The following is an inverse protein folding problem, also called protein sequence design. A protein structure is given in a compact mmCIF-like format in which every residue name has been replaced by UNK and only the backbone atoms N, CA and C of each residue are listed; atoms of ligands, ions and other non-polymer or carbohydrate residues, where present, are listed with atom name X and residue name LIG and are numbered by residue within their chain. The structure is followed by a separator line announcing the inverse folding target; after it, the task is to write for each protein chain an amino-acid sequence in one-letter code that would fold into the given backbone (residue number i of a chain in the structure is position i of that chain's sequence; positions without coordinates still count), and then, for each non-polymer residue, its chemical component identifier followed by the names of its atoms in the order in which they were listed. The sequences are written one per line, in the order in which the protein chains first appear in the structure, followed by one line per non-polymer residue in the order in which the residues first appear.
data_IF_813356243084
#
_entry.id   IF_813356243084
#
_cell.length_a   1.000
_cell.length_b   1.000
_cell.length_c   1.000
_cell.angle_alpha   90.00
_cell.angle_beta   90.00
_cell.angle_gamma   90.00
#
_symmetry.space_group_name_H-M   'P 1'
#
loop_
_entity.id
_entity.type
_entity.pdbx_description
1 polymer ?
#
# COMPACT_ATOMS: atom_id res chain seq x y z
N UNK A 1 5.25 -13.72 3.45
CA UNK A 1 5.54 -11.68 4.34
C UNK A 1 7.29 -11.38 3.81
N UNK A 2 8.01 -12.49 3.67
CA UNK A 2 9.48 -11.83 3.23
C UNK A 2 9.70 -10.75 1.84
N UNK A 3 9.13 -11.85 0.58
CA UNK A 3 9.59 -11.12 -0.26
C UNK A 3 9.16 -9.62 -0.55
N UNK A 4 8.41 -8.94 0.32
CA UNK A 4 8.09 -7.58 0.59
C UNK A 4 9.42 -6.63 1.00
N UNK A 5 9.71 -7.59 2.16
CA UNK A 5 10.79 -6.82 2.78
C UNK A 5 12.04 -6.94 1.61
N UNK A 6 12.28 -7.78 1.01
CA UNK A 6 13.13 -7.94 -0.22
C UNK A 6 12.90 -7.51 -1.11
N UNK A 7 11.89 -7.17 -1.77
CA UNK A 7 11.41 -5.95 -2.52
C UNK A 7 11.32 -4.60 -2.07
N UNK A 8 11.95 -4.53 -0.94
CA UNK A 8 12.43 -3.15 -0.19
C UNK A 8 13.65 -2.99 0.07
N UNK A 9 14.40 -3.78 -0.07
CA UNK A 9 15.54 -3.88 0.37
C UNK A 9 16.30 -4.05 1.92
N UNK A 10 15.38 -4.91 2.42
CA UNK A 10 15.77 -5.23 3.84
C UNK A 10 15.76 -6.74 3.44
N UNK A 11 16.67 -7.11 4.48
CA UNK A 11 17.24 -8.74 4.75
C UNK A 11 16.21 -8.92 6.27
N UNK A 12 14.86 -8.87 6.27
CA UNK A 12 14.19 -9.39 7.40
C UNK A 12 14.75 -10.37 8.12
N UNK A 13 14.99 -11.51 7.80
CA UNK A 13 15.37 -13.12 7.82
C UNK A 13 15.34 -13.05 9.57
N UNK A 14 17.10 -12.11 10.04
CA UNK A 14 17.16 -12.53 11.47
C UNK A 14 16.54 -11.50 12.07
N UNK A 15 16.05 -10.11 11.62
CA UNK A 15 15.40 -9.74 12.48
C UNK A 15 14.01 -10.36 13.29
N UNK A 16 13.47 -10.57 11.78
CA UNK A 16 11.26 -10.98 12.16
C UNK A 16 11.81 -12.29 13.21
N UNK A 17 13.03 -13.27 13.06
CA UNK A 17 13.43 -13.92 13.97
C UNK A 17 13.50 -14.08 15.32
N UNK A 18 14.78 -12.82 15.75
CA UNK A 18 14.86 -12.23 16.67
C UNK A 18 13.34 -11.49 17.27
N UNK A 19 12.58 -10.84 16.77
CA UNK A 19 11.10 -10.41 16.96
C UNK A 19 10.41 -11.62 17.55
N UNK A 20 10.08 -12.69 16.72
CA UNK A 20 9.31 -13.77 17.39
C UNK A 20 10.29 -14.52 18.66
N UNK A 21 11.19 -14.61 18.41
CA UNK A 21 12.31 -15.41 20.19
C UNK A 21 11.35 -14.46 21.12
N UNK A 22 11.03 -12.99 20.97
CA UNK A 22 11.68 -11.88 21.75
C UNK A 22 9.85 -12.07 22.20
N UNK A 23 8.63 -12.91 21.05
CA UNK A 23 7.65 -12.83 21.64
C UNK A 23 7.03 -11.29 20.96
N UNK A 24 7.65 -10.60 20.52
CA UNK A 24 6.96 -9.23 20.23
C UNK A 24 6.42 -8.93 18.97
N UNK A 25 6.71 -10.19 18.52
CA UNK A 25 5.87 -10.48 17.20
C UNK A 25 5.38 -12.17 16.97
N UNK A 26 4.11 -12.42 16.54
CA UNK A 26 3.82 -13.70 16.22
C UNK A 26 3.28 -13.59 14.27
N UNK A 27 3.42 -15.04 13.65
CA UNK A 27 3.37 -15.35 12.60
C UNK A 27 2.54 -16.28 12.52
N UNK A 28 1.37 -15.78 12.21
CA UNK A 28 0.04 -16.31 12.06
C UNK A 28 -0.55 -16.18 10.41
N UNK A 29 -0.75 -17.20 9.65
CA UNK A 29 -1.54 -16.94 8.61
C UNK A 29 -0.61 -15.87 7.28
N UNK A 30 0.74 -16.40 7.15
CA UNK A 30 1.55 -15.47 6.83
C UNK A 30 1.61 -13.79 7.49
N UNK A 31 1.03 -13.84 8.17
CA UNK A 31 0.58 -11.99 8.95
C UNK A 31 1.54 -12.02 10.28
N UNK A 32 1.92 -10.82 10.12
CA UNK A 32 2.41 -9.63 11.32
C UNK A 32 1.56 -10.05 12.54
N UNK A 33 1.18 -10.62 13.33
CA UNK A 33 0.46 -10.03 14.78
C UNK A 33 1.28 -9.58 15.78
N UNK A 34 0.87 -8.54 16.32
CA UNK A 34 1.60 -7.87 17.55
C UNK A 34 0.99 -7.36 18.43
N UNK A 35 1.26 -7.57 19.74
CA UNK A 35 0.72 -6.78 21.33
C UNK A 35 0.50 -5.28 20.81
N UNK A 36 -1.09 -5.04 21.20
CA UNK A 36 -1.49 -3.37 21.00
C UNK A 36 -0.17 -2.30 21.13
N UNK A 37 0.54 -2.43 22.82
CA UNK A 37 1.24 -2.15 23.11
C UNK A 37 2.25 -1.63 22.11
N UNK A 38 2.84 -3.10 21.81
CA UNK A 38 3.89 -3.06 20.80
C UNK A 38 4.00 -2.42 19.10
N UNK A 39 2.41 -2.30 18.70
CA UNK A 39 1.93 -1.41 17.89
C UNK A 39 1.94 -0.01 17.95
N UNK A 40 1.72 0.10 18.98
CA UNK A 40 1.92 1.10 19.56
C UNK A 40 3.41 1.85 19.67
N UNK A 41 4.08 1.33 20.77
CA UNK A 41 5.32 1.65 20.33
C UNK A 41 5.95 1.96 19.21
N UNK A 42 6.22 0.62 18.53
CA UNK A 42 6.48 0.76 17.10
C UNK A 42 5.94 2.05 16.25
N UNK A 43 4.47 2.11 16.09
CA UNK A 43 3.82 3.22 15.75
C UNK A 43 4.49 4.60 16.21
N UNK A 44 4.74 5.02 17.12
CA UNK A 44 5.56 6.14 17.85
C UNK A 44 6.77 6.28 17.47
N UNK A 45 7.42 5.16 17.31
CA UNK A 45 9.61 5.22 16.65
C UNK A 45 9.13 5.31 15.14
N UNK A 46 8.22 4.91 14.74
CA UNK A 46 7.99 5.11 12.79
C UNK A 46 7.81 7.04 12.23
N UNK A 47 6.62 7.62 13.51
CA UNK A 47 6.28 8.88 13.45
C UNK A 47 7.50 9.54 13.84
N UNK A 48 8.69 9.22 14.64
CA UNK A 48 9.79 9.78 15.16
C UNK A 48 10.32 10.37 14.14
N UNK A 49 10.44 9.25 13.74
CA UNK A 49 11.50 8.74 12.33
C UNK A 49 11.17 9.39 11.15
N UNK A 50 10.06 9.58 11.08
CA UNK A 50 9.57 10.40 9.43
C UNK A 50 7.73 10.35 9.50
N UNK A 51 7.23 11.43 9.92
CA UNK A 51 6.25 11.21 10.49
C UNK A 51 5.15 11.33 8.77
N UNK A 52 5.66 11.50 8.21
CA UNK A 52 5.07 11.55 6.84
C UNK A 52 4.58 10.00 5.98
N UNK A 53 5.87 9.44 6.31
CA UNK A 53 6.62 8.19 5.37
C UNK A 53 5.27 6.90 5.49
N UNK A 54 4.50 6.79 6.09
CA UNK A 54 3.27 5.98 6.35
C UNK A 54 1.85 6.74 6.95
N UNK A 55 0.94 6.76 5.97
CA UNK A 55 0.01 7.69 6.52
C UNK A 55 -1.49 6.70 6.51
N UNK A 56 -1.82 6.39 8.02
CA UNK A 56 -3.01 5.38 8.12
C UNK A 56 -3.96 5.98 9.05
N UNK A 57 -3.92 7.22 9.56
CA UNK A 57 -4.72 7.64 10.39
C UNK A 57 -5.04 8.84 9.52
N UNK A 58 -6.65 9.10 9.83
CA UNK A 58 -7.20 10.29 9.47
C UNK A 58 -6.89 11.64 9.25
N UNK A 59 -6.13 11.69 10.38
CA UNK A 59 -5.70 13.13 10.94
C UNK A 59 -4.67 13.37 9.92
N UNK A 60 -3.46 12.48 10.14
CA UNK A 60 -2.70 12.35 8.91
C UNK A 60 -2.72 11.95 7.78
N UNK A 61 -3.95 11.79 7.02
CA UNK A 61 -4.43 11.56 5.97
C UNK A 61 -4.88 13.46 5.25
N UNK A 62 -6.09 13.86 6.31
CA UNK A 62 -6.63 15.04 6.12
C UNK A 62 -4.93 16.10 5.90
N UNK A 63 -3.89 16.04 6.51
CA UNK A 63 -2.46 16.52 6.88
C UNK A 63 -2.06 16.41 5.50
N UNK A 64 -1.93 15.04 4.73
CA UNK A 64 -0.84 15.43 3.39
C UNK A 64 -1.62 15.60 2.48
N UNK A 65 -3.47 16.45 2.29
CA UNK A 65 -4.07 17.05 1.21
C UNK A 65 -3.55 18.00 1.34
N UNK A 66 -2.70 18.61 2.39
CA UNK A 66 -2.52 20.41 2.38
C UNK A 66 -1.69 20.95 1.97
N UNK A 67 -0.24 19.73 1.23
CA UNK A 67 1.03 20.00 0.55
C UNK A 67 1.75 19.20 -0.02
N UNK A 68 2.20 19.86 -1.76
CA UNK A 68 2.63 19.02 -2.58
C UNK A 68 4.11 18.08 -1.83
N UNK A 69 5.02 19.18 -0.98
CA UNK A 69 5.85 18.85 -1.11
C UNK A 69 5.70 17.35 0.24
N UNK A 70 4.74 17.28 0.76
CA UNK A 70 4.56 16.43 1.71
C UNK A 70 4.16 15.15 0.79
N UNK A 71 3.63 15.27 0.11
CA UNK A 71 3.21 14.12 -0.76
C UNK A 71 4.17 13.25 -1.47
N UNK A 72 5.12 13.77 -1.75
CA UNK A 72 6.91 13.24 -2.24
C UNK A 72 7.34 12.29 -1.26
N UNK A 73 6.63 12.28 -0.01
CA UNK A 73 7.41 11.40 1.05
C UNK A 73 6.52 10.15 1.30
N UNK A 74 5.25 10.03 0.85
CA UNK A 74 4.69 9.10 1.48
C UNK A 74 4.98 8.04 0.69
N UNK A 75 5.19 6.85 1.55
CA UNK A 75 5.77 5.63 1.00
C UNK A 75 4.09 4.46 0.84
N UNK A 76 3.50 4.66 2.20
CA UNK A 76 2.29 3.75 2.39
C UNK A 76 1.14 4.59 2.85
N UNK A 77 -0.10 4.19 1.70
CA UNK A 77 -1.46 5.07 2.48
C UNK A 77 -2.15 3.88 2.57
N UNK A 78 -2.75 3.44 3.66
CA UNK A 78 -3.86 2.96 4.08
C UNK A 78 -5.40 3.65 4.49
N UNK A 79 -6.31 3.36 3.51
CA UNK A 79 -7.34 4.17 3.08
C UNK A 79 -8.85 3.16 4.21
N UNK A 80 -8.56 3.94 5.47
CA UNK A 80 -9.75 3.19 6.28
C UNK A 80 -11.37 3.86 6.11
N UNK A 81 -12.18 3.63 7.07
CA UNK A 81 -13.28 4.22 7.06
C UNK A 81 -13.82 5.39 6.53
N UNK A 82 -14.85 5.48 5.38
CA UNK A 82 -15.42 6.74 5.21
C UNK A 82 -15.68 8.04 5.92
N UNK A 83 -16.44 7.24 7.21
CA UNK A 83 -16.77 8.12 8.19
C UNK A 83 -16.48 8.73 8.82
N UNK A 84 -14.94 8.78 9.34
CA UNK A 84 -13.54 9.72 9.51
C UNK A 84 -13.44 10.71 8.70
N UNK A 85 -14.11 11.07 7.00
CA UNK A 85 -13.37 12.04 6.43
C UNK A 85 -14.73 12.47 5.64
N UNK A 86 -14.48 14.22 5.65
CA UNK A 86 -15.24 15.38 4.75
C UNK A 86 -15.75 14.37 3.55
N UNK A 87 -17.28 14.73 2.74
CA UNK A 87 -17.42 13.94 1.39
C UNK A 87 -16.59 15.02 0.70
N UNK A 88 -15.41 13.27 -0.46
CA UNK A 88 -15.12 13.50 -1.27
C UNK A 88 -13.30 13.79 -1.22
N UNK A 89 -12.84 13.63 0.49
CA UNK A 89 -11.87 13.84 0.92
C UNK A 89 -10.92 12.56 0.64
N UNK A 90 -11.80 11.32 1.05
CA UNK A 90 -11.13 10.24 0.67
C UNK A 90 -10.78 9.33 -0.69
N UNK A 91 -11.73 10.19 -1.77
CA UNK A 91 -12.13 10.00 -3.09
C UNK A 91 -10.80 10.30 -3.55
N UNK A 92 -10.45 12.00 -3.54
CA UNK A 92 -9.49 12.35 -3.53
C UNK A 92 -7.81 12.02 -3.42
N UNK A 93 -8.04 11.26 -2.29
CA UNK A 93 -6.71 10.73 -2.01
C UNK A 93 -6.37 9.26 -3.08
N UNK A 94 -7.10 9.16 -3.90
CA UNK A 94 -6.61 7.98 -4.29
C UNK A 94 -7.21 8.09 -5.84
N UNK A 95 -7.11 9.75 -6.08
CA UNK A 95 -7.41 10.23 -7.21
C UNK A 95 -6.23 10.22 -8.27
N UNK A 96 -6.16 9.89 -9.40
CA UNK A 96 -5.29 9.93 -10.46
C UNK A 96 -4.37 11.40 -10.28
N UNK A 97 -4.90 12.54 -9.85
CA UNK A 97 -4.05 13.87 -9.39
C UNK A 97 -3.24 13.41 -8.32
N UNK A 98 -3.70 13.06 -7.34
CA UNK A 98 -3.26 12.53 -5.71
C UNK A 98 -1.99 11.76 -6.39
N UNK A 99 -2.27 10.62 -6.30
CA UNK A 99 -1.32 9.68 -6.88
C UNK A 99 -0.25 9.85 -8.03
N UNK A 100 -0.49 10.72 -8.97
CA UNK A 100 1.03 11.33 -9.13
C UNK A 100 1.69 11.94 -8.64
N UNK A 101 0.81 12.53 -7.13
CA UNK A 101 2.17 13.56 -6.65
C UNK A 101 2.78 12.72 -5.84
N UNK A 102 2.66 11.55 -5.21
CA UNK A 102 2.71 10.44 -4.45
C UNK A 102 3.79 9.46 -5.13
N UNK A 103 5.03 10.24 -5.49
CA UNK A 103 6.21 9.34 -6.49
C UNK A 103 6.45 8.47 -5.53
N UNK A 104 6.39 7.99 -4.04
CA UNK A 104 7.58 7.30 -3.42
C UNK A 104 6.37 6.28 -2.95
N UNK A 105 5.01 6.02 -3.60
CA UNK A 105 4.06 5.09 -2.91
C UNK A 105 4.21 3.65 -3.22
N UNK A 106 4.58 2.87 -2.18
CA UNK A 106 4.93 1.66 -2.22
C UNK A 106 3.69 0.89 -1.94
N UNK A 107 2.96 1.07 -0.86
CA UNK A 107 2.06 0.68 -0.36
C UNK A 107 0.71 1.15 -0.66
N UNK A 108 -0.62 0.61 -1.27
CA UNK A 108 -1.66 1.30 -1.18
C UNK A 108 -2.64 -0.16 -0.81
N UNK A 109 -3.32 0.60 0.30
CA UNK A 109 -4.26 -0.57 0.93
C UNK A 109 -5.82 0.05 1.28
N UNK A 110 -6.87 -0.06 0.33
CA UNK A 110 -8.13 0.48 0.44
C UNK A 110 -9.10 -1.17 1.18
N UNK A 111 -9.16 -0.90 2.86
CA UNK A 111 -10.19 -2.06 3.00
C UNK A 111 -11.54 -2.27 3.62
N UNK A 112 -11.85 -0.38 3.30
CA UNK A 112 -13.10 -0.52 3.88
C UNK A 112 -14.24 -0.68 2.55
N UNK A 113 -15.72 -1.15 2.50
CA UNK A 113 -16.44 -1.47 1.62
C UNK A 113 -17.36 -0.28 1.08
N UNK A 114 -17.51 0.35 -0.31
CA UNK A 114 -17.76 1.66 -0.83
C UNK A 114 -19.63 1.27 -0.49
N UNK A 115 -19.91 2.35 0.39
CA UNK A 115 -21.46 2.51 0.46
C UNK A 115 -21.92 3.14 -0.90
N UNK A 116 -21.74 3.51 -1.95
CA UNK A 116 -21.73 3.36 -3.00
C UNK A 116 -21.35 3.41 -4.49
N UNK A 117 -21.36 4.14 -5.67
CA UNK A 117 -20.37 3.90 -6.87
C UNK A 117 -18.74 4.15 -6.34
N UNK A 118 -17.90 3.65 -6.64
CA UNK A 118 -16.75 4.08 -6.78
C UNK A 118 -16.27 4.62 -8.18
N UNK A 119 -15.64 5.61 -7.77
CA UNK A 119 -15.23 6.67 -9.22
C UNK A 119 -14.01 5.58 -9.67
N UNK A 120 -14.04 5.48 -11.05
CA UNK A 120 -13.14 4.45 -11.75
C UNK A 120 -11.48 5.18 -11.41
N UNK A 121 -10.77 4.14 -11.03
CA UNK A 121 -9.57 4.62 -11.18
C UNK A 121 -8.66 4.73 -12.17
N UNK A 122 -8.08 6.05 -12.54
CA UNK A 122 -7.71 6.00 -14.26
C UNK A 122 -6.22 5.90 -13.80
N UNK A 123 -5.35 6.20 -12.81
CA UNK A 123 -3.79 5.45 -12.44
C UNK A 123 -3.67 5.15 -11.24
N UNK A 124 -3.13 3.91 -11.35
CA UNK A 124 -1.89 3.22 -10.28
C UNK A 124 -0.25 4.28 -10.59
N UNK A 125 0.43 3.80 -9.67
CA UNK A 125 1.57 4.18 -9.36
C UNK A 125 2.65 2.88 -9.71
N UNK A 126 3.40 3.07 -10.67
CA UNK A 126 4.24 1.84 -10.70
C UNK A 126 5.28 1.20 -9.92
N UNK A 127 5.88 1.91 -8.85
CA UNK A 127 6.35 1.91 -7.28
C UNK A 127 5.85 1.06 -6.96
N UNK A 128 4.31 0.67 -7.04
CA UNK A 128 3.65 -0.21 -5.95
C UNK A 128 4.46 -1.55 -6.00
N UNK A 129 4.22 -1.97 -4.58
CA UNK A 129 5.03 -3.33 -3.63
C UNK A 129 3.57 -3.90 -3.53
N UNK A 130 2.89 -3.25 -3.11
CA UNK A 130 1.27 -4.09 -2.30
C UNK A 130 0.41 -2.86 -2.73
N UNK A 131 -0.58 -3.85 -3.77
CA UNK A 131 -1.82 -3.19 -3.60
C UNK A 131 -2.49 -4.31 -3.39
N UNK A 132 -3.65 -3.53 -2.48
CA UNK A 132 -4.92 -4.33 -1.99
C UNK A 132 -5.95 -3.20 -1.82
N UNK A 133 -7.06 -3.43 -2.84
CA UNK A 133 -8.50 -2.57 -3.43
C UNK A 133 -9.56 -3.46 -3.06
N UNK A 134 -10.41 -3.28 -1.86
CA UNK A 134 -11.68 -3.60 -1.95
C UNK A 134 -12.66 -3.05 -2.61
N UNK A 135 -13.43 -4.19 -3.19
CA UNK A 135 -14.68 -3.38 -4.08
C UNK A 135 -14.29 -2.34 -5.78
N UNK A 136 -13.10 -2.85 -6.13
CA UNK A 136 -12.75 -1.95 -7.44
C UNK A 136 -13.60 -2.23 -8.12
N UNK A 137 -14.12 -0.99 -8.60
CA UNK A 137 -14.98 -0.82 -9.71
C UNK A 137 -14.85 -0.76 -11.03
N UNK A 138 -13.62 -1.00 -11.49
CA UNK A 138 -12.67 -1.01 -13.18
C UNK A 138 -13.16 -2.72 -13.19
N UNK A 139 -13.40 -2.86 -14.46
CA UNK A 139 -13.05 -3.75 -15.44
C UNK A 139 -12.03 -5.02 -14.77
N UNK A 140 -10.64 -4.14 -15.47
CA UNK A 140 -9.35 -3.82 -15.30
C UNK A 140 -8.78 -2.84 -14.95
N UNK A 141 -7.58 -3.29 -14.65
CA UNK A 141 -5.91 -2.06 -13.82
C UNK A 141 -6.47 -1.34 -15.14
N UNK A 142 -5.41 -0.24 -14.64
CA UNK A 142 -5.36 0.82 -15.94
C UNK A 142 -4.11 0.29 -16.67
N UNK A 143 -4.55 0.78 -18.25
CA UNK A 143 -2.89 0.11 -18.96
C UNK A 143 -1.93 0.59 -18.58
N UNK A 144 -1.69 1.85 -18.23
CA UNK A 144 -0.09 2.05 -18.02
C UNK A 144 0.48 1.29 -16.50
N UNK A 145 -0.37 0.91 -16.19
CA UNK A 145 0.08 0.40 -14.87
C UNK A 145 0.93 -1.11 -15.01
N UNK A 146 2.13 -1.23 -15.02
CA UNK A 146 3.50 -1.93 -15.08
C UNK A 146 4.13 -2.54 -14.12
N UNK A 147 3.74 -2.48 -12.89
CA UNK A 147 4.28 -2.46 -11.33
C UNK A 147 5.41 -3.68 -11.42
N UNK A 148 6.97 -3.40 -12.14
CA UNK A 148 7.74 -4.14 -12.20
C UNK A 148 8.53 -5.12 -10.57
N UNK A 149 8.08 -4.14 -9.75
CA UNK A 149 8.07 -5.02 -8.37
C UNK A 149 7.07 -5.41 -7.18
N UNK A 150 5.67 -5.54 -8.19
CA UNK A 150 4.92 -5.81 -7.23
C UNK A 150 4.42 -6.93 -6.69
N UNK A 151 4.25 -6.94 -5.21
CA UNK A 151 4.51 -8.43 -4.48
C UNK A 151 3.09 -9.15 -4.13
N UNK A 152 2.46 -8.02 -3.98
CA UNK A 152 1.12 -8.34 -3.32
C UNK A 152 0.03 -7.74 -4.09
N UNK A 153 -1.07 -8.86 -4.49
CA UNK A 153 -2.63 -7.96 -4.96
C UNK A 153 -3.29 -8.56 -4.47
N UNK A 154 -4.25 -8.07 -3.79
CA UNK A 154 -5.77 -8.34 -3.47
C UNK A 154 -6.72 -7.50 -3.82
N UNK A 155 -8.14 -8.03 -4.70
CA UNK A 155 -8.44 -7.27 -4.80
C UNK A 155 -10.09 -7.92 -4.75
N UNK A 156 -10.25 -8.15 -3.47
CA UNK A 156 -11.30 -8.46 -3.17
C UNK A 156 -13.11 -7.91 -3.33
N UNK A 157 -13.85 -8.26 -3.84
CA UNK A 157 -15.21 -8.00 -4.14
C UNK A 157 -15.21 -7.23 -5.33
N UNK A 158 -13.79 -6.94 -6.11
CA UNK A 158 -13.70 -6.30 -7.65
C UNK A 158 -14.83 -6.95 -8.23
N UNK A 159 -15.44 -5.77 -9.29
CA UNK A 159 -15.87 -6.39 -10.58
C UNK A 159 -14.70 -6.43 -11.66
N UNK A 160 -13.56 -6.80 -11.48
CA UNK A 160 -12.35 -6.85 -12.21
C UNK A 160 -12.93 -8.39 -13.35
N UNK A 161 -12.93 -8.20 -14.25
CA UNK A 161 -13.17 -9.35 -15.79
C UNK A 161 -11.55 -9.59 -16.16
N UNK A 162 -10.74 -8.86 -16.60
CA UNK A 162 -9.39 -8.90 -16.70
C UNK A 162 -8.49 -8.11 -16.31
N UNK A 163 -7.06 -8.59 -15.67
CA UNK A 163 -6.65 -8.04 -14.73
C UNK A 163 -5.62 -6.91 -15.35
N UNK A 164 -5.39 -7.03 -16.68
CA UNK A 164 -4.11 -6.79 -17.62
C UNK A 164 -4.84 -6.70 -19.12
N UNK A 165 -4.74 -5.48 -19.92
CA UNK A 165 -4.75 -5.39 -21.56
C UNK A 165 -3.95 -6.04 -22.06
N UNK A 166 -3.57 -6.92 -22.50
CA UNK A 166 -2.56 -7.79 -23.07
C UNK A 166 -2.08 -8.97 -22.34
N UNK A 167 -1.14 -10.15 -22.81
CA UNK A 167 -0.13 -11.10 -22.22
C UNK A 167 1.22 -9.84 -21.28
N UNK A 168 0.87 -10.19 -20.30
CA UNK A 168 2.12 -9.69 -18.85
C UNK A 168 3.21 -11.08 -19.38
N UNK A 169 4.30 -11.16 -20.31
CA UNK A 169 5.32 -12.22 -19.95
C UNK A 169 5.97 -11.50 -18.67
N UNK A 170 6.56 -12.64 -18.11
CA UNK A 170 7.65 -12.79 -16.81
C UNK A 170 8.59 -12.83 -17.48
N UNK A 171 9.47 -11.57 -17.49
CA UNK A 171 10.53 -11.77 -18.00
C UNK A 171 11.21 -12.60 -17.13
N UNK A 172 12.70 -13.08 -17.06
CA UNK A 172 12.70 -13.73 -16.21
C UNK A 172 13.77 -12.72 -15.28
N UNK A 173 14.06 -13.33 -13.78
CA UNK A 173 14.89 -11.57 -13.42
C UNK A 173 16.25 -12.61 -14.12
N UNK A 174 16.98 -11.12 -14.44
CA UNK A 174 18.41 -11.56 -15.16
C UNK A 174 18.92 -11.95 -14.76
N UNK A 175 19.49 -12.90 -15.57
CA UNK A 175 20.84 -13.91 -14.47
C UNK A 175 21.60 -12.97 -14.80
N UNK A 176 22.60 -12.27 -13.61
CA UNK A 176 23.44 -12.07 -13.23
C UNK A 176 24.53 -13.27 -13.80
N UNK A 177 24.70 -13.51 -15.10
CA UNK A 177 26.23 -14.06 -15.67
C UNK A 177 27.40 -13.17 -15.49
N UNK A 178 28.08 -14.01 -14.18
CA UNK A 178 29.57 -13.99 -14.24
C UNK A 178 29.83 -12.65 -13.37
#
# INVERSE_FOLDING_TARGET
MTALFHASGFHPVLGVKTLVEKSLIFILEDKIQMHDLMQEMGTQIAVQESPMRRIYRPEDVKDACIGDMRKEAIEGLLLTEPEQFEEGELEYMYSAEALKKTRRLRILVKEYYNRGFDEPVAYLPNSLLWLEWRNYSSNSLPSNFEPAKLVYLTMKGSSIIKLWNGAKVRLPPSSCFL
#
